data_IF_478800541118
#
_entry.id   IF_478800541118
#
_cell.length_a   1.000
_cell.length_b   1.000
_cell.length_c   1.000
_cell.angle_alpha   90.00
_cell.angle_beta   90.00
_cell.angle_gamma   90.00
#
_symmetry.space_group_name_H-M   'P 1'
#
loop_
_entity.id
_entity.type
_entity.pdbx_description
1 polymer ?
#
# COMPACT_ATOMS: atom_id res chain seq x y z
N UNK A 1 -0.34 -3.19 11.01
CA UNK A 1 -0.28 -2.41 9.89
C UNK A 1 -1.73 -2.38 9.76
N UNK A 2 -2.59 -1.47 9.24
CA UNK A 2 -3.70 -0.97 8.61
C UNK A 2 -4.07 -0.10 7.16
N UNK A 3 -5.21 -0.48 6.58
CA UNK A 3 -5.44 0.67 5.65
C UNK A 3 -5.79 1.44 6.65
N UNK A 4 -5.59 2.92 5.71
CA UNK A 4 -6.06 4.48 6.60
C UNK A 4 -6.93 4.99 6.34
N UNK A 5 -7.77 4.79 4.90
CA UNK A 5 -8.35 5.41 3.94
C UNK A 5 -9.11 4.79 2.92
N UNK A 6 -9.99 5.50 2.49
CA UNK A 6 -11.08 4.58 0.97
C UNK A 6 -11.94 3.44 1.52
N UNK A 7 -12.04 2.88 0.63
CA UNK A 7 -13.10 1.73 0.70
C UNK A 7 -13.12 0.57 1.58
N UNK A 8 -11.49 0.10 1.62
CA UNK A 8 -11.14 -0.68 2.52
C UNK A 8 -10.60 -0.08 4.07
N UNK A 9 -10.96 0.60 4.61
CA UNK A 9 -10.34 1.77 5.70
C UNK A 9 -10.37 0.77 6.68
N UNK A 10 -9.41 0.55 8.01
CA UNK A 10 -9.11 -0.03 8.57
C UNK A 10 -9.08 -1.96 8.56
N UNK A 11 -9.08 -1.80 7.34
CA UNK A 11 -8.48 -3.14 7.09
C UNK A 11 -7.14 -3.89 7.54
N UNK A 12 -7.02 -4.87 8.42
CA UNK A 12 -5.58 -5.27 9.16
C UNK A 12 -4.65 -5.90 7.56
N UNK A 13 -3.46 -5.46 7.83
CA UNK A 13 -2.59 -5.83 6.87
C UNK A 13 -1.84 -7.62 7.69
N UNK A 14 -1.44 -8.05 6.96
CA UNK A 14 -0.23 -8.99 7.36
C UNK A 14 1.04 -8.10 6.86
N UNK A 15 2.11 -8.79 7.98
CA UNK A 15 3.52 -8.32 7.50
C UNK A 15 4.12 -9.32 7.88
N UNK A 16 5.52 -9.34 7.33
CA UNK A 16 6.76 -9.81 7.64
C UNK A 16 7.15 -9.68 8.85
N UNK A 17 6.86 -10.47 9.62
CA UNK A 17 7.99 -9.85 11.22
C UNK A 17 9.66 -10.07 10.82
N UNK A 18 9.71 -9.28 10.87
CA UNK A 18 11.73 -9.30 10.66
C UNK A 18 12.69 -7.68 11.03
N UNK A 19 13.56 -7.81 11.21
CA UNK A 19 14.47 -6.39 11.41
C UNK A 19 14.60 -6.03 10.05
N UNK A 20 14.90 -6.36 8.73
CA UNK A 20 14.72 -5.45 7.57
C UNK A 20 14.07 -4.79 6.97
N UNK A 21 12.66 -4.68 7.61
CA UNK A 21 11.47 -4.32 6.68
C UNK A 21 10.97 -2.86 7.66
N UNK A 22 11.45 -1.76 7.26
CA UNK A 22 11.20 -0.31 7.89
C UNK A 22 10.18 -0.07 7.50
N UNK A 23 8.92 -0.45 7.93
CA UNK A 23 7.70 0.11 7.65
C UNK A 23 7.02 1.13 7.28
N UNK A 24 6.84 1.58 6.03
CA UNK A 24 6.01 3.06 5.70
C UNK A 24 5.35 3.46 7.00
N UNK A 25 5.24 4.15 7.98
CA UNK A 25 4.68 5.03 8.83
C UNK A 25 2.95 5.64 8.34
N UNK A 26 1.91 4.90 8.84
CA UNK A 26 0.95 5.26 8.62
C UNK A 26 0.82 6.69 8.08
N UNK A 27 1.45 7.68 8.64
CA UNK A 27 1.94 9.36 8.49
C UNK A 27 2.66 9.69 7.44
N UNK A 28 3.31 8.82 6.83
CA UNK A 28 3.80 9.26 5.51
C UNK A 28 2.91 8.24 4.58
N UNK A 29 1.87 7.45 4.45
CA UNK A 29 1.12 7.00 3.74
C UNK A 29 0.27 7.86 3.81
N UNK A 30 -0.51 8.26 4.78
CA UNK A 30 -1.44 9.05 4.79
C UNK A 30 -0.78 10.75 3.99
N UNK A 31 -0.09 11.19 4.08
CA UNK A 31 0.66 12.48 3.44
C UNK A 31 0.58 12.21 1.80
N UNK A 32 1.34 10.79 1.35
CA UNK A 32 1.06 10.55 0.26
C UNK A 32 -0.36 10.64 -0.61
N UNK A 33 -1.40 10.04 0.37
CA UNK A 33 -2.47 10.00 -0.46
C UNK A 33 -3.06 11.22 -0.45
N UNK A 34 -2.65 12.15 0.51
CA UNK A 34 -3.40 13.47 0.33
C UNK A 34 -2.75 14.67 -0.39
N UNK A 35 -1.52 14.14 -0.97
CA UNK A 35 -0.65 14.81 -2.43
C UNK A 35 -1.10 14.43 -3.70
N UNK A 36 -1.45 12.93 -3.92
CA UNK A 36 -2.03 12.28 -4.73
C UNK A 36 -3.71 12.63 -5.05
N UNK A 37 -4.12 12.98 -4.02
CA UNK A 37 -5.82 13.22 -3.81
C UNK A 37 -6.47 13.96 -5.74
N UNK A 38 -7.36 12.73 -5.79
CA UNK A 38 -7.75 13.31 -7.00
C UNK A 38 -6.80 12.42 -8.77
N UNK A 39 -5.65 12.14 -7.93
CA UNK A 39 -5.27 11.72 -9.16
C UNK A 39 -4.89 10.46 -9.17
N UNK A 40 -5.86 9.67 -7.83
CA UNK A 40 -5.68 7.74 -7.83
C UNK A 40 -7.34 7.13 -7.89
N UNK A 41 -8.23 7.90 -7.96
CA UNK A 41 -9.59 7.26 -9.24
C UNK A 41 -9.12 7.18 -10.24
N UNK A 42 -9.56 5.67 -10.18
CA UNK A 42 -9.52 5.00 -11.89
C UNK A 42 -7.89 4.81 -12.41
N UNK A 43 -6.93 4.88 -11.77
CA UNK A 43 -5.59 5.20 -12.21
C UNK A 43 -5.27 3.80 -12.25
N UNK A 44 -4.25 2.99 -13.04
CA UNK A 44 -3.33 2.36 -12.83
C UNK A 44 -2.07 2.69 -12.35
N UNK A 45 -1.93 2.23 -10.70
CA UNK A 45 -0.95 2.47 -9.61
C UNK A 45 0.12 1.07 -10.23
N UNK A 46 1.34 1.46 -10.12
CA UNK A 46 2.52 0.55 -10.04
C UNK A 46 3.30 0.66 -8.95
N UNK A 47 3.51 0.31 -7.63
CA UNK A 47 4.04 0.09 -6.66
C UNK A 47 5.18 -0.71 -7.01
N UNK A 48 6.75 -0.34 -6.83
CA UNK A 48 7.27 -0.92 -7.28
C UNK A 48 8.45 -1.49 -6.44
N UNK A 49 8.30 -1.10 -5.27
CA UNK A 49 9.19 -1.68 -4.12
C UNK A 49 8.15 -2.17 -3.15
N UNK A 50 7.09 -2.85 -3.22
CA UNK A 50 5.70 -3.42 -2.83
C UNK A 50 5.94 -3.05 -0.80
N UNK A 51 6.88 -4.68 -0.85
CA UNK A 51 7.01 -5.21 0.41
C UNK A 51 5.63 -6.07 0.34
N UNK A 52 5.14 -5.87 1.80
CA UNK A 52 3.71 -6.05 1.65
C UNK A 52 2.47 -5.57 1.27
N UNK A 53 3.01 -4.94 0.14
CA UNK A 53 1.55 -4.34 -0.55
C UNK A 53 1.13 -3.07 0.38
N UNK A 54 1.56 -1.98 1.18
CA UNK A 54 0.98 -1.82 1.84
C UNK A 54 0.07 -0.13 1.39
N UNK A 55 1.30 -0.16 0.21
CA UNK A 55 0.59 1.61 -0.40
C UNK A 55 -0.21 0.99 -1.60
N UNK A 56 0.31 -0.15 -2.60
CA UNK A 56 -0.48 -0.45 -3.25
C UNK A 56 -2.43 -0.91 -2.85
N UNK A 57 -1.95 -1.44 -1.82
CA UNK A 57 -3.48 -1.77 -1.54
C UNK A 57 -4.50 -0.90 -0.88
N UNK A 58 -3.63 0.74 -0.21
CA UNK A 58 -3.88 1.74 0.25
C UNK A 58 -4.77 2.38 -1.27
N UNK A 59 -3.76 2.30 -1.90
CA UNK A 59 -4.18 3.34 -3.33
C UNK A 59 -5.59 2.17 -4.09
N UNK A 60 -5.97 1.08 -3.99
CA UNK A 60 -6.69 0.37 -4.45
C UNK A 60 -7.70 0.65 -3.36
N UNK A 61 -7.90 0.91 -1.98
CA UNK A 61 -8.83 1.25 -1.30
C UNK A 61 -9.31 3.09 -1.24
N UNK A 62 -8.14 3.75 -1.92
CA UNK A 62 -8.59 5.34 -2.47
C UNK A 62 -9.13 5.12 -3.99
N UNK A 63 -9.26 3.98 -4.64
CA UNK A 63 -10.15 3.97 -5.79
C UNK A 63 -9.32 3.66 -6.81
N UNK A 64 -8.17 3.54 -6.96
CA UNK A 64 -7.12 3.10 -8.13
C UNK A 64 -8.18 1.33 -9.20
N UNK A 65 -7.56 1.93 -10.31
CA UNK A 65 -8.36 0.81 -11.40
C UNK A 65 -7.88 -0.48 -10.98
N UNK A 66 -6.49 -0.19 -11.45
CA UNK A 66 -5.92 -1.76 -11.04
C UNK A 66 -3.95 -1.33 -10.40
N UNK A 67 -3.27 -2.22 -9.70
CA UNK A 67 -2.41 -1.93 -9.33
C UNK A 67 -1.71 -3.53 -9.21
N UNK A 68 -0.26 -2.37 -10.08
CA UNK A 68 0.84 -3.57 -10.07
C UNK A 68 1.56 -3.42 -9.08
N UNK A 69 2.18 -4.86 -8.35
CA UNK A 69 3.25 -4.97 -7.60
C UNK A 69 4.64 -5.42 -7.74
N UNK A 70 5.38 -5.03 -7.53
CA UNK A 70 6.93 -5.18 -7.81
C UNK A 70 7.48 -5.47 -6.43
N UNK A 71 7.85 -6.61 -6.84
CA UNK A 71 8.79 -6.98 -5.38
C UNK A 71 10.12 -8.13 -5.63
N UNK A 72 11.16 -7.52 -4.73
CA UNK A 72 12.16 -8.76 -5.29
C UNK A 72 12.33 -9.66 -3.88
N UNK A 73 12.04 -9.25 -2.67
CA UNK A 73 11.87 -10.29 -1.67
C UNK A 73 10.97 -11.42 -1.18
N UNK A 74 11.33 -12.39 -1.74
CA UNK A 74 9.88 -13.67 -2.12
C UNK A 74 9.11 -13.39 -0.43
N UNK A 75 10.23 -13.45 0.63
CA UNK A 75 9.10 -13.34 2.11
C UNK A 75 8.29 -12.29 1.71
N UNK A 76 8.16 -11.34 1.65
CA UNK A 76 7.36 -10.52 1.45
C UNK A 76 5.78 -10.72 0.44
N UNK A 77 5.88 -11.77 -0.23
CA UNK A 77 4.70 -12.96 -0.42
C UNK A 77 3.87 -13.22 0.37
N UNK A 78 3.38 -12.61 0.96
CA UNK A 78 2.67 -13.19 2.62
C UNK A 78 1.33 -13.58 1.75
N UNK A 79 0.53 -14.31 1.00
CA UNK A 79 -0.85 -15.20 1.20
C UNK A 79 -1.84 -14.98 2.19
#
# INVERSE_FOLDING_TARGET
>A
MQIGGGNANRRALRTVVGQAVRPTSGRVRQALFNMLRGLVQDAIFVDLFAGTGSVGLEALSHGARHVYFVEHDRRALIT
#
